data_IF_514988494351
#
_entry.id   IF_514988494351
#
_cell.length_a   1.000
_cell.length_b   1.000
_cell.length_c   1.000
_cell.angle_alpha   90.00
_cell.angle_beta   90.00
_cell.angle_gamma   90.00
#
_symmetry.space_group_name_H-M   'P 1'
#
loop_
_entity.id
_entity.type
_entity.pdbx_description
1 polymer ?
#
# COMPACT_ATOMS: atom_id res chain seq x y z
N UNK A 1 -22.75 5.49 -10.53
CA UNK A 1 -21.26 5.20 -10.64
C UNK A 1 -20.72 5.74 -10.28
N UNK A 2 -19.79 5.69 -9.11
CA UNK A 2 -18.94 6.25 -8.28
C UNK A 2 -17.95 7.34 -9.75
N UNK A 3 -17.57 8.53 -9.50
CA UNK A 3 -16.56 9.21 -10.33
C UNK A 3 -15.38 8.47 -10.12
N UNK A 4 -14.78 8.47 -11.96
CA UNK A 4 -13.59 7.70 -11.54
C UNK A 4 -12.53 7.96 -10.36
N UNK A 5 -12.28 9.09 -10.15
CA UNK A 5 -11.75 9.89 -8.99
C UNK A 5 -11.85 9.43 -7.67
N UNK A 6 -12.99 8.92 -7.20
CA UNK A 6 -13.57 8.05 -6.58
C UNK A 6 -12.74 6.71 -6.33
N UNK A 7 -13.12 6.14 -7.26
CA UNK A 7 -12.27 4.66 -7.68
C UNK A 7 -10.68 4.05 -7.46
N UNK A 8 -10.22 5.34 -7.77
CA UNK A 8 -8.20 5.60 -7.60
C UNK A 8 -8.23 5.46 -5.87
N UNK A 9 -8.74 6.29 -5.28
CA UNK A 9 -9.03 7.04 -4.03
C UNK A 9 -9.27 5.58 -2.81
N UNK A 10 -10.44 5.07 -3.18
CA UNK A 10 -10.62 3.76 -2.62
C UNK A 10 -9.94 2.17 -3.09
N UNK A 11 -9.26 2.31 -4.03
CA UNK A 11 -8.38 1.38 -4.35
C UNK A 11 -6.89 1.61 -3.40
N UNK A 12 -6.20 2.86 -3.98
CA UNK A 12 -5.28 3.09 -2.90
C UNK A 12 -5.14 2.58 -1.44
N UNK A 13 -6.34 2.86 -0.94
CA UNK A 13 -6.43 3.05 0.41
C UNK A 13 -6.84 1.70 1.03
N UNK A 14 -7.48 0.93 0.06
CA UNK A 14 -7.49 -0.88 0.40
C UNK A 14 -6.14 -1.49 0.22
N UNK A 15 -5.52 -0.79 -0.72
CA UNK A 15 -3.82 -1.65 -0.64
C UNK A 15 -3.46 -1.16 0.35
N UNK A 16 -3.28 -0.48 1.60
CA UNK A 16 -3.01 0.19 2.92
C UNK A 16 -3.65 -0.50 3.59
N UNK A 17 -4.13 -1.61 3.32
CA UNK A 17 -4.88 -2.10 4.01
C UNK A 17 -4.55 -3.27 4.25
N UNK A 18 -3.63 -3.84 3.10
CA UNK A 18 -2.95 -5.76 2.57
C UNK A 18 -2.62 -5.70 4.22
N UNK A 19 -1.54 -6.76 4.16
CA UNK A 19 -1.15 -7.75 5.55
C UNK A 19 0.04 -6.60 5.59
N UNK A 20 0.63 -6.24 6.87
CA UNK A 20 1.31 -5.73 7.72
C UNK A 20 2.85 -5.63 6.45
N UNK A 21 3.00 -7.28 6.24
CA UNK A 21 4.46 -7.66 5.38
C UNK A 21 4.21 -6.93 3.90
N UNK A 22 3.30 -6.92 3.33
CA UNK A 22 3.13 -6.19 2.15
C UNK A 22 3.20 -4.66 2.29
N UNK A 23 2.59 -4.00 3.30
CA UNK A 23 2.61 -2.54 3.79
C UNK A 23 3.90 -2.20 4.27
N UNK A 24 4.72 -2.96 4.99
CA UNK A 24 5.97 -2.28 5.41
C UNK A 24 6.95 -2.78 3.90
N UNK A 25 6.87 -3.54 3.51
CA UNK A 25 7.41 -3.62 2.82
C UNK A 25 7.68 -2.75 1.04
N UNK A 26 6.48 -1.91 1.30
CA UNK A 26 5.98 -0.91 0.56
C UNK A 26 7.09 0.36 1.15
N UNK A 27 6.55 0.03 2.73
CA UNK A 27 7.23 1.71 3.27
C UNK A 27 8.60 1.64 3.38
N UNK A 28 9.21 0.46 3.59
CA UNK A 28 10.63 0.55 3.03
C UNK A 28 11.01 0.97 1.70
N UNK A 29 10.46 0.39 0.70
CA UNK A 29 10.65 0.84 -0.53
C UNK A 29 10.64 2.43 -1.06
N UNK A 30 9.32 2.74 -0.24
CA UNK A 30 9.34 4.23 -0.53
C UNK A 30 9.63 5.23 0.08
N UNK A 31 10.62 4.77 1.55
CA UNK A 31 11.32 5.67 2.34
C UNK A 31 12.51 5.32 2.53
N UNK A 32 13.31 4.34 1.60
CA UNK A 32 14.60 3.78 2.01
C UNK A 32 14.72 3.21 3.43
N UNK A 33 13.58 2.46 3.94
CA UNK A 33 13.78 1.55 5.43
C UNK A 33 14.08 0.68 5.33
N UNK A 34 14.06 -0.23 6.49
CA UNK A 34 14.71 -1.54 6.64
C UNK A 34 14.15 -2.13 7.97
N UNK A 35 12.72 -1.88 7.94
CA UNK A 35 11.74 -2.37 9.04
C UNK A 35 11.72 -4.54 8.86
N UNK A 36 11.78 -4.94 9.50
CA UNK A 36 11.87 -6.43 9.60
C UNK A 36 10.11 -6.38 9.55
N UNK A 37 10.27 -7.66 8.77
CA UNK A 37 8.47 -8.04 8.16
C UNK A 37 7.83 -8.88 9.16
N UNK A 38 8.55 -9.65 9.95
CA UNK A 38 7.83 -10.39 10.75
C UNK A 38 7.66 -9.86 11.92
N UNK A 39 8.79 -9.10 12.44
CA UNK A 39 8.77 -8.04 13.97
C UNK A 39 7.80 -6.78 14.46
N UNK A 40 7.73 -5.74 13.21
CA UNK A 40 7.65 -4.78 12.90
C UNK A 40 5.64 -4.78 13.16
N UNK A 41 4.82 -4.10 13.37
CA UNK A 41 3.94 -3.68 13.62
C UNK A 41 3.45 -2.45 12.71
N UNK A 42 2.02 -2.53 11.99
CA UNK A 42 1.51 -1.21 11.46
C UNK A 42 0.36 -1.07 12.11
N UNK A 43 0.12 0.06 12.69
CA UNK A 43 -1.12 0.95 12.95
C UNK A 43 -1.32 2.10 11.78
N UNK A 44 -2.55 2.48 12.22
CA UNK A 44 -3.22 3.84 10.92
C UNK A 44 -3.85 4.55 11.68
N UNK A 45 -3.63 5.58 11.94
CA UNK A 45 -3.82 7.31 11.90
C UNK A 45 -4.98 7.87 11.14
N UNK A 46 -5.63 7.95 11.20
CA UNK A 46 -6.93 8.34 11.00
C UNK A 46 -7.54 9.86 10.97
N UNK A 47 -7.10 11.04 9.99
CA UNK A 47 -7.77 12.53 10.65
C UNK A 47 -8.79 12.71 9.74
N UNK A 48 -9.54 13.42 10.28
CA UNK A 48 -10.78 13.66 10.26
C UNK A 48 -10.76 14.70 10.30
N UNK A 49 -10.41 15.18 8.80
CA UNK A 49 -10.54 16.92 8.62
C UNK A 49 -11.90 17.06 8.36
N UNK A 50 -12.74 17.80 8.86
CA UNK A 50 -14.12 18.13 8.70
C UNK A 50 -13.77 19.49 8.26
N UNK A 51 -13.38 19.97 6.69
CA UNK A 51 -13.77 20.93 6.13
C UNK A 51 -14.52 21.62 5.96
N UNK A 52 -15.59 22.37 6.91
CA UNK A 52 -16.76 23.03 7.24
C UNK A 52 -16.71 23.96 5.70
N UNK A 53 -16.61 23.54 4.30
CA UNK A 53 -17.22 24.82 3.63
C UNK A 53 -18.60 24.69 3.70
N UNK A 54 -19.62 26.03 3.76
CA UNK A 54 -20.42 26.27 3.80
C UNK A 54 -21.74 25.49 3.40
N UNK A 55 -21.46 24.77 2.02
CA UNK A 55 -22.95 24.21 1.63
C UNK A 55 -22.60 22.31 0.76
N UNK A 56 -21.32 21.65 1.46
CA UNK A 56 -21.64 20.60 1.74
C UNK A 56 -20.12 20.01 2.54
N UNK A 57 -20.75 19.11 3.44
CA UNK A 57 -20.17 18.06 4.22
C UNK A 57 -19.33 16.95 3.64
N UNK A 58 -18.12 17.61 2.68
CA UNK A 58 -17.65 16.31 2.27
C UNK A 58 -16.23 16.07 2.75
N UNK A 59 -16.85 14.94 3.63
CA UNK A 59 -16.09 14.09 4.68
C UNK A 59 -15.15 13.33 3.28
N UNK A 60 -13.88 14.09 3.22
CA UNK A 60 -12.54 13.82 2.36
C UNK A 60 -12.09 12.87 3.61
N UNK A 61 -12.09 11.58 3.80
CA UNK A 61 -11.15 10.83 3.85
C UNK A 61 -9.91 11.50 3.95
N UNK A 62 -9.38 11.68 4.78
CA UNK A 62 -7.77 12.39 4.66
C UNK A 62 -7.23 11.03 4.41
N UNK A 63 -6.07 11.41 3.72
CA UNK A 63 -4.92 10.78 3.24
C UNK A 63 -4.10 9.91 4.37
N UNK A 64 -4.29 8.28 4.39
CA UNK A 64 -3.86 7.62 5.56
C UNK A 64 -2.25 7.62 6.11
N UNK A 65 -1.88 8.24 7.25
CA UNK A 65 -0.85 8.24 8.28
C UNK A 65 -0.99 6.84 8.64
N UNK A 66 -0.01 6.02 8.18
CA UNK A 66 0.69 4.68 8.80
C UNK A 66 1.89 5.29 10.02
N UNK A 67 1.52 4.32 11.02
CA UNK A 67 2.71 4.33 12.10
C UNK A 67 3.36 2.68 12.04
N UNK A 68 4.33 2.93 12.13
CA UNK A 68 5.23 1.72 12.29
C UNK A 68 5.52 1.55 13.80
N UNK A 69 5.47 -0.08 14.37
CA UNK A 69 5.89 -0.27 15.53
C UNK A 69 5.98 0.76 16.77
N UNK A 70 4.57 1.85 16.51
CA UNK A 70 3.88 2.86 17.45
C UNK A 70 4.86 4.17 17.78
N UNK A 71 5.72 4.30 16.66
CA UNK A 71 7.34 5.37 16.85
C UNK A 71 6.71 6.62 15.54
N UNK A 72 6.92 5.49 14.39
CA UNK A 72 7.57 5.76 12.74
C UNK A 72 6.47 6.18 12.45
N UNK A 73 5.75 7.63 11.76
CA UNK A 73 4.93 7.66 11.48
C UNK A 73 5.17 8.09 9.75
N UNK A 74 4.42 7.69 9.13
CA UNK A 74 4.74 8.24 7.41
C UNK A 74 3.23 8.72 7.05
N UNK A 75 3.53 10.04 6.14
CA UNK A 75 2.34 10.15 5.33
C UNK A 75 2.33 10.27 3.80
N UNK A 76 1.23 9.43 3.07
CA UNK A 76 1.73 9.30 1.87
C UNK A 76 0.32 9.59 1.32
N UNK A 77 0.83 10.53 0.44
CA UNK A 77 -0.28 11.31 -0.42
C UNK A 77 -0.64 10.58 -1.86
N UNK A 78 -1.29 10.51 -2.59
CA UNK A 78 -1.81 9.61 -3.62
C UNK A 78 -2.74 10.66 -4.74
N UNK A 79 -1.56 11.08 -5.63
CA UNK A 79 -2.22 11.85 -6.64
C UNK A 79 -2.44 11.34 -8.23
N UNK A 80 -3.68 12.08 -9.11
CA UNK A 80 -3.65 11.63 -10.43
C UNK A 80 -3.54 12.20 -11.54
N UNK A 81 -2.77 13.46 -10.92
CA UNK A 81 -2.46 15.21 -11.88
C UNK A 81 -1.54 15.88 -10.84
N UNK A 82 -0.92 16.42 -11.40
CA UNK A 82 0.02 17.70 -11.19
C UNK A 82 -1.42 18.49 -10.40
N UNK A 83 -0.25 18.95 -9.23
CA UNK A 83 -1.14 19.57 -7.93
C UNK A 83 -0.27 20.34 -7.28
N UNK A 84 0.19 21.76 -7.78
CA UNK A 84 1.27 22.61 -7.30
C UNK A 84 0.87 22.78 -5.54
N UNK A 85 0.15 22.75 -5.70
CA UNK A 85 -0.47 23.29 -3.72
C UNK A 85 -0.46 21.98 -2.78
N UNK A 86 -0.32 20.67 -3.55
CA UNK A 86 0.11 19.49 -2.30
C UNK A 86 1.02 19.48 -1.46
N UNK A 87 1.77 20.39 -1.72
CA UNK A 87 2.92 20.52 -0.42
C UNK A 87 2.25 20.95 0.93
N UNK A 88 1.35 21.92 0.50
CA UNK A 88 0.53 22.61 1.62
C UNK A 88 -0.48 21.82 2.58
N UNK A 89 -1.01 21.43 1.51
CA UNK A 89 -1.96 19.74 2.04
C UNK A 89 -1.41 18.66 3.09
N UNK A 90 -0.05 18.45 2.36
CA UNK A 90 1.05 17.52 3.04
C UNK A 90 1.37 18.04 4.69
N UNK A 91 1.75 19.13 4.49
CA UNK A 91 2.13 20.07 5.72
C UNK A 91 0.92 20.13 6.47
N UNK A 92 -0.31 20.28 6.33
CA UNK A 92 -1.57 20.96 6.85
C UNK A 92 -1.59 19.64 7.96
N UNK A 93 -1.73 18.26 6.90
CA UNK A 93 -1.92 16.81 8.10
C UNK A 93 -0.91 16.30 8.90
N UNK A 94 -0.05 17.07 8.13
CA UNK A 94 1.51 16.26 9.73
C UNK A 94 1.28 17.35 10.40
N UNK A 95 0.42 18.86 10.70
CA UNK A 95 0.78 19.71 11.28
C UNK A 95 -0.17 19.00 12.45
N UNK A 96 -2.01 18.55 12.00
CA UNK A 96 -2.75 17.96 12.69
C UNK A 96 -2.34 16.77 13.33
N UNK A 97 -1.44 16.07 12.62
CA UNK A 97 -0.99 14.75 13.32
C UNK A 97 0.03 15.12 14.39
N UNK A 98 1.00 15.91 14.34
CA UNK A 98 1.96 16.57 15.11
C UNK A 98 1.17 16.73 16.57
N UNK A 99 -0.17 18.13 15.92
CA UNK A 99 -0.77 18.69 17.58
C UNK A 99 -1.55 17.14 18.17
N UNK A 100 -1.45 16.68 17.49
CA UNK A 100 -2.63 15.05 18.16
C UNK A 100 -1.11 14.54 19.10
N UNK A 101 -0.45 13.92 18.33
CA UNK A 101 0.52 13.57 19.34
C UNK A 101 1.42 13.89 19.76
N UNK A 102 1.38 15.02 20.46
CA UNK A 102 2.81 16.21 20.86
C UNK A 102 2.84 15.67 22.40
N UNK A 103 4.24 15.52 22.62
CA UNK A 103 4.26 14.70 23.79
C UNK A 103 4.64 16.22 24.83
N UNK A 104 4.32 16.09 26.08
CA UNK A 104 4.69 17.39 27.08
C UNK A 104 5.74 16.91 27.83
N UNK A 105 6.65 17.65 27.79
CA UNK A 105 8.01 17.64 28.37
C UNK A 105 8.38 18.51 29.12
N UNK A 106 9.61 18.50 30.30
CA UNK A 106 10.00 19.63 31.02
C UNK A 106 11.52 19.78 30.87
N UNK A 107 11.93 21.30 31.04
CA UNK A 107 13.03 21.52 30.48
C UNK A 107 13.52 21.54 31.78
N UNK A 108 15.13 21.30 31.99
CA UNK A 108 15.79 21.90 33.28
C UNK A 108 15.66 22.95 34.59
N UNK A 109 14.57 23.77 33.83
CA UNK A 109 14.22 25.00 34.84
C UNK A 109 12.84 24.51 35.49
N UNK A 110 12.20 23.42 34.84
CA UNK A 110 10.80 22.61 35.27
C UNK A 110 9.82 23.34 34.47
N UNK A 111 9.92 23.92 33.44
CA UNK A 111 8.97 24.31 32.66
C UNK A 111 8.64 23.72 31.40
N UNK A 112 7.03 23.82 31.47
CA UNK A 112 6.72 22.83 30.06
C UNK A 112 6.63 22.89 29.01
N UNK A 113 7.51 21.95 28.23
CA UNK A 113 8.16 22.07 26.64
C UNK A 113 6.88 20.90 25.76
N UNK A 114 6.23 21.15 24.79
CA UNK A 114 5.34 21.32 23.99
C UNK A 114 6.74 20.40 22.93
N UNK A 115 6.65 18.72 22.20
CA UNK A 115 7.66 18.26 21.63
C UNK A 115 6.40 17.64 20.50
N UNK A 116 6.62 18.21 19.25
CA UNK A 116 5.40 17.21 18.17
C UNK A 116 6.74 16.82 17.02
N UNK A 117 6.36 16.06 16.74
CA UNK A 117 6.79 14.87 15.54
C UNK A 117 5.89 15.09 13.84
N UNK A 118 6.58 15.46 13.15
CA UNK A 118 5.80 15.72 11.77
C UNK A 118 6.08 14.29 11.27
N UNK A 119 5.23 13.47 10.23
CA UNK A 119 5.56 12.29 9.76
C UNK A 119 6.11 12.61 8.37
N UNK A 120 6.96 11.40 8.15
CA UNK A 120 7.86 11.28 7.03
C UNK A 120 6.72 11.70 6.06
N UNK A 121 7.04 12.43 4.97
CA UNK A 121 6.01 12.27 3.69
C UNK A 121 6.24 11.97 2.35
N UNK A 122 5.53 11.31 1.78
CA UNK A 122 5.87 11.11 0.59
C UNK A 122 3.93 11.81 -0.34
N UNK A 123 4.68 12.39 -1.51
CA UNK A 123 3.69 12.33 -2.55
C UNK A 123 4.07 11.16 -3.88
N UNK A 124 2.76 9.95 -3.70
CA UNK A 124 3.05 9.23 -5.13
C UNK A 124 1.99 9.42 -6.45
N UNK A 125 2.63 9.83 -6.93
CA UNK A 125 1.60 9.87 -8.43
C UNK A 125 2.04 9.03 -9.43
N UNK A 126 0.09 8.27 -9.15
CA UNK A 126 0.04 7.12 -10.02
C UNK A 126 -0.01 7.26 -11.29
N UNK A 127 -0.21 7.88 -11.85
CA UNK A 127 -0.72 8.65 -13.25
C UNK A 127 0.33 9.08 -14.33
N UNK A 128 1.05 9.19 -15.29
CA UNK A 128 1.65 9.61 -15.74
C UNK A 128 1.49 11.24 -15.78
N UNK A 129 2.42 12.08 -15.50
CA UNK A 129 2.46 13.45 -15.20
C UNK A 129 3.01 14.05 -15.79
N UNK A 130 3.20 15.46 -16.37
CA UNK A 130 3.89 16.43 -16.78
C UNK A 130 5.60 16.16 -16.17
N UNK A 131 6.84 16.20 -16.85
CA UNK A 131 7.94 16.45 -16.91
C UNK A 131 8.22 17.40 -15.55
N UNK A 132 7.37 18.85 -16.12
CA UNK A 132 7.22 19.71 -14.66
C UNK A 132 7.71 19.48 -13.16
N UNK A 133 6.89 18.30 -13.36
CA UNK A 133 6.48 17.87 -11.60
C UNK A 133 8.00 17.72 -11.22
N UNK A 134 8.58 18.37 -9.84
CA UNK A 134 9.88 18.49 -9.24
C UNK A 134 9.81 16.48 -8.20
N UNK A 135 10.81 16.33 -8.43
CA UNK A 135 10.88 14.76 -7.49
C UNK A 135 10.70 15.64 -5.77
N UNK A 136 11.03 16.41 -5.50
CA UNK A 136 10.59 16.77 -4.19
C UNK A 136 10.40 18.51 -4.23
N UNK A 137 9.00 18.30 -3.93
CA UNK A 137 8.49 19.39 -3.61
C UNK A 137 8.68 19.89 -2.05
N UNK A 138 9.13 21.51 -1.93
CA UNK A 138 9.86 22.15 -1.05
C UNK A 138 8.66 23.52 -0.40
N UNK A 139 8.39 23.63 1.06
CA UNK A 139 7.64 24.59 1.77
C UNK A 139 8.41 25.09 2.59
N UNK A 140 8.60 26.56 2.72
CA UNK A 140 9.95 27.50 3.58
C UNK A 140 8.76 27.79 4.47
N UNK A 141 8.84 27.71 5.60
CA UNK A 141 7.97 27.81 6.98
C UNK A 141 8.89 28.96 7.97
N UNK A 142 8.46 30.01 7.73
CA UNK A 142 9.00 31.39 8.49
C UNK A 142 8.38 31.04 9.67
N UNK A 143 9.47 31.79 10.87
CA UNK A 143 9.36 31.68 12.46
C UNK A 143 9.51 33.29 12.72
N UNK A 144 8.57 34.06 12.49
CA UNK A 144 8.82 35.62 12.46
C UNK A 144 10.15 36.24 11.46
N UNK A 145 11.23 37.06 12.27
CA UNK A 145 11.90 37.35 11.28
C UNK A 145 13.45 36.97 12.12
N UNK A 146 13.85 35.45 12.56
CA UNK A 146 14.24 35.11 13.18
C UNK A 146 15.05 33.54 12.27
N UNK A 147 13.95 32.67 12.01
CA UNK A 147 13.75 31.36 11.57
C UNK A 147 13.12 31.18 10.23
N UNK A 148 13.99 30.24 9.07
CA UNK A 148 13.06 29.64 8.36
C UNK A 148 13.70 28.36 8.31
N UNK A 149 12.80 27.20 8.47
CA UNK A 149 12.66 26.00 8.08
C UNK A 149 12.32 25.72 6.60
N UNK A 150 13.06 24.89 6.07
CA UNK A 150 12.35 23.90 4.66
C UNK A 150 11.73 22.67 4.83
N UNK A 151 10.72 22.60 4.95
CA UNK A 151 9.90 21.42 4.96
C UNK A 151 9.76 20.71 3.40
N UNK A 152 10.54 19.32 3.28
CA UNK A 152 10.78 19.32 2.16
C UNK A 152 9.18 17.82 1.82
N UNK A 153 9.27 17.61 0.55
CA UNK A 153 8.00 16.46 0.31
C UNK A 153 8.82 15.90 -0.58
N UNK A 154 9.07 14.57 -0.81
CA UNK A 154 9.51 13.71 -1.96
C UNK A 154 8.45 12.95 -2.82
N UNK A 155 8.92 13.05 -3.87
CA UNK A 155 7.77 12.46 -5.23
C UNK A 155 8.28 11.29 -5.87
N UNK A 156 7.44 10.29 -5.43
CA UNK A 156 7.42 9.08 -6.13
C UNK A 156 6.26 9.00 -7.45
N UNK A 157 7.21 9.00 -8.50
CA UNK A 157 6.76 9.12 -10.10
C UNK A 157 6.29 7.21 -10.58
N UNK A 158 5.11 6.74 -10.10
CA UNK A 158 4.90 5.41 -10.30
C UNK A 158 5.42 4.79 -11.99
N UNK A 159 4.27 5.68 -12.37
CA UNK A 159 4.07 5.26 -14.33
C UNK A 159 6.06 5.46 -14.54
N UNK A 160 6.85 6.19 -14.12
CA UNK A 160 8.31 6.47 -14.59
C UNK A 160 9.28 5.32 -14.36
N UNK A 161 8.68 4.63 -12.80
CA UNK A 161 9.42 3.71 -12.66
C UNK A 161 9.29 2.51 -13.37
N UNK A 162 10.64 1.56 -13.39
CA UNK A 162 10.53 0.33 -14.31
C UNK A 162 9.81 -0.65 -13.53
N UNK A 163 9.52 -1.63 -14.09
CA UNK A 163 8.95 -2.72 -13.42
C UNK A 163 9.56 -3.29 -12.08
N UNK A 164 11.07 -3.69 -12.87
CA UNK A 164 12.19 -4.12 -12.12
C UNK A 164 12.51 -3.24 -11.08
N UNK A 165 12.15 -1.71 -10.91
CA UNK A 165 12.81 -1.13 -9.72
C UNK A 165 11.29 -1.21 -8.72
N UNK A 166 10.34 -1.60 -9.03
CA UNK A 166 8.87 -1.62 -8.38
C UNK A 166 9.05 -3.34 -7.29
N UNK A 167 9.82 -4.13 -8.36
CA UNK A 167 9.81 -4.89 -7.50
C UNK A 167 11.52 -4.89 -6.38
N UNK A 168 12.33 -4.56 -7.13
CA UNK A 168 13.70 -4.57 -6.44
C UNK A 168 13.23 -3.44 -4.79
N UNK A 169 12.52 -3.02 -4.79
CA UNK A 169 12.13 -1.62 -4.00
C UNK A 169 10.86 -2.20 -3.00
N UNK A 170 10.39 -3.70 -3.63
CA UNK A 170 9.16 -4.64 -3.13
C UNK A 170 7.76 -3.39 -3.13
N UNK A 171 7.82 -2.50 -3.87
CA UNK A 171 6.70 -1.43 -4.00
C UNK A 171 5.41 -2.42 -4.52
N UNK A 172 5.88 -3.71 -4.29
CA UNK A 172 4.63 -4.23 -5.29
C UNK A 172 2.98 -4.29 -5.20
N UNK A 173 2.72 -3.49 -3.47
CA UNK A 173 1.17 -3.49 -3.54
C UNK A 173 1.30 -2.06 -4.75
N UNK A 174 1.76 -1.00 -5.28
CA UNK A 174 1.20 -0.28 -6.08
C UNK A 174 0.98 -0.71 -7.86
N UNK A 175 1.92 -1.93 -7.70
CA UNK A 175 1.69 -2.53 -9.37
C UNK A 175 0.27 -2.51 -9.69
N UNK A 176 -0.92 -2.27 -9.55
CA UNK A 176 -1.97 -2.26 -10.09
C UNK A 176 -2.32 -1.09 -10.84
N UNK A 177 -1.94 0.01 -10.04
CA UNK A 177 -1.81 1.10 -10.67
C UNK A 177 -0.75 1.65 -11.52
N UNK A 178 0.35 0.39 -12.24
CA UNK A 178 0.82 0.54 -13.11
C UNK A 178 0.21 0.53 -14.51
N UNK A 179 -0.96 -0.11 -14.42
CA UNK A 179 -1.97 -0.23 -15.92
C UNK A 179 -2.27 1.55 -16.65
N UNK A 180 -1.97 2.31 -15.14
CA UNK A 180 -2.15 3.74 -15.85
C UNK A 180 -1.09 4.37 -16.75
N UNK A 181 -0.33 3.68 -16.98
CA UNK A 181 0.66 4.86 -17.75
C UNK A 181 0.75 4.14 -19.56
N UNK A 182 -0.40 3.37 -19.64
CA UNK A 182 -0.91 3.51 -21.08
C UNK A 182 -2.21 3.91 -20.96
N UNK A 183 -2.66 4.46 -20.17
CA UNK A 183 -3.96 5.09 -20.33
C UNK A 183 -4.33 6.54 -21.39
N UNK A 184 -3.40 7.56 -20.83
CA UNK A 184 -3.60 8.71 -21.99
C UNK A 184 -3.27 8.40 -23.36
N UNK A 185 -2.06 7.18 -23.75
CA UNK A 185 -1.99 6.64 -25.28
C UNK A 185 -3.51 6.08 -25.87
N UNK A 186 -4.09 5.12 -24.97
CA UNK A 186 -4.83 4.11 -25.04
C UNK A 186 -6.59 5.28 -25.53
N UNK A 187 -6.70 6.40 -24.78
CA UNK A 187 -7.29 7.24 -25.17
C UNK A 187 -7.71 7.52 -26.57
N UNK A 188 -7.28 8.13 -27.22
CA UNK A 188 -7.00 8.09 -28.45
C UNK A 188 -7.20 6.95 -29.91
N UNK A 189 -8.38 7.25 -29.60
CA UNK A 189 -8.76 5.50 -30.94
C UNK A 189 -7.80 5.19 -31.43
N UNK A 190 -7.31 6.12 -32.43
CA UNK A 190 -6.02 6.32 -33.64
C UNK A 190 -4.83 4.89 -32.83
N UNK A 191 -4.73 5.07 -31.61
CA UNK A 191 -3.62 4.60 -31.38
C UNK A 191 -3.90 3.78 -30.62
N UNK A 192 -5.44 2.80 -30.62
CA UNK A 192 -5.24 1.62 -30.06
C UNK A 192 -5.52 0.54 -31.39
N UNK A 193 -3.72 0.78 -31.93
CA UNK A 193 -3.50 -0.41 -33.37
C UNK A 193 -3.50 -1.78 -32.69
N UNK A 194 -3.04 -2.72 -33.38
CA UNK A 194 -2.64 -4.33 -32.45
C UNK A 194 -1.40 -3.93 -31.78
N UNK A 195 -0.40 -3.51 -31.94
CA UNK A 195 1.04 -3.45 -31.40
C UNK A 195 0.63 -2.49 -29.95
N UNK A 196 0.12 -1.47 -29.91
CA UNK A 196 -0.58 -1.07 -28.55
C UNK A 196 -1.27 -1.78 -27.40
N UNK A 197 -2.12 -2.79 -28.55
CA UNK A 197 -3.28 -3.27 -27.75
C UNK A 197 -2.11 -4.64 -27.19
N UNK A 198 -1.45 -4.97 -28.05
CA UNK A 198 -0.34 -6.18 -27.31
C UNK A 198 0.66 -5.55 -26.30
N UNK A 199 1.44 -4.53 -26.18
CA UNK A 199 1.59 -3.62 -25.26
C UNK A 199 0.93 -3.72 -23.87
N UNK A 200 -0.44 -3.53 -23.98
CA UNK A 200 -1.00 -3.31 -23.29
C UNK A 200 -1.68 -5.03 -22.21
N UNK A 201 -1.55 -6.24 -23.45
CA UNK A 201 -1.42 -7.19 -23.22
C UNK A 201 -0.70 -7.84 -22.01
N UNK A 202 0.60 -7.40 -22.69
CA UNK A 202 1.91 -7.60 -22.05
C UNK A 202 1.99 -7.33 -21.00
N UNK A 203 1.42 -5.71 -20.70
CA UNK A 203 1.75 -4.86 -19.43
C UNK A 203 1.20 -5.42 -18.63
N UNK A 204 0.01 -5.78 -18.15
CA UNK A 204 -0.86 -6.78 -17.86
C UNK A 204 -0.57 -8.08 -17.30
N UNK A 205 -0.15 -8.69 -18.38
CA UNK A 205 0.25 -10.63 -18.07
C UNK A 205 1.38 -10.44 -17.61
N UNK A 206 2.77 -9.49 -18.26
CA UNK A 206 4.12 -10.03 -17.67
C UNK A 206 4.50 -9.05 -16.11
N UNK A 207 4.34 -7.70 -17.06
CA UNK A 207 4.68 -6.27 -15.69
C UNK A 207 3.77 -6.51 -14.63
N UNK A 208 2.68 -6.94 -14.65
CA UNK A 208 1.82 -6.65 -13.67
C UNK A 208 1.70 -8.01 -12.88
N UNK A 209 0.84 -8.90 -13.35
CA UNK A 209 0.56 -10.33 -13.01
C UNK A 209 1.58 -11.11 -12.40
N UNK A 210 2.72 -10.84 -13.69
CA UNK A 210 4.19 -11.85 -13.27
C UNK A 210 4.86 -11.15 -11.93
N UNK A 211 4.93 -10.02 -11.95
CA UNK A 211 5.32 -9.23 -10.16
C UNK A 211 4.43 -9.47 -9.39
N UNK A 212 3.20 -9.84 -9.48
CA UNK A 212 2.17 -10.32 -7.89
C UNK A 212 2.44 -11.76 -7.84
N UNK A 213 2.77 -12.61 -9.03
CA UNK A 213 3.27 -13.85 -8.84
C UNK A 213 4.61 -14.26 -7.83
N UNK A 214 5.32 -13.39 -9.08
CA UNK A 214 6.98 -13.45 -8.62
C UNK A 214 7.18 -12.98 -7.14
N UNK A 215 6.33 -12.57 -6.06
CA UNK A 215 6.14 -11.73 -5.06
C UNK A 215 5.56 -12.76 -4.10
N UNK A 216 4.44 -13.32 -4.24
CA UNK A 216 3.76 -14.41 -3.77
C UNK A 216 4.72 -15.34 -3.44
N UNK A 217 5.50 -15.58 -4.83
CA UNK A 217 6.09 -17.08 -4.90
C UNK A 217 7.70 -16.69 -3.96
N UNK A 218 8.08 -15.58 -3.53
CA UNK A 218 9.22 -14.82 -2.85
C UNK A 218 8.62 -14.68 -1.45
N UNK A 219 7.51 -14.90 -0.94
CA UNK A 219 7.17 -14.45 0.58
C UNK A 219 7.53 -12.80 0.45
N UNK A 220 7.37 -11.74 -0.53
CA UNK A 220 7.29 -10.91 -0.05
C UNK A 220 5.88 -10.29 0.09
N UNK A 221 4.86 -11.05 -0.06
CA UNK A 221 3.55 -10.69 -0.24
C UNK A 221 2.42 -12.11 0.12
N UNK A 222 1.46 -11.57 0.88
CA UNK A 222 0.84 -13.26 1.16
C UNK A 222 0.18 -13.75 -0.16
N UNK A 223 -0.35 -14.71 -0.18
CA UNK A 223 -1.02 -14.86 -1.16
C UNK A 223 -2.59 -14.60 -1.63
N UNK A 224 -3.21 -14.21 -0.17
CA UNK A 224 -4.50 -13.09 0.03
C UNK A 224 -4.43 -11.36 -0.36
N UNK A 225 -2.96 -11.30 -0.28
CA UNK A 225 -2.60 -10.05 -0.96
C UNK A 225 -2.73 -10.31 -2.87
N UNK A 226 -1.70 -10.83 -2.90
CA UNK A 226 -2.23 -11.59 -4.25
C UNK A 226 -3.20 -11.36 -5.26
N UNK A 227 -4.26 -12.16 -4.52
CA UNK A 227 -5.52 -11.93 -4.99
C UNK A 227 -6.01 -10.91 -4.36
N UNK A 228 -5.76 -10.35 -3.56
CA UNK A 228 -6.61 -8.48 -3.73
C UNK A 228 -6.05 -7.76 -4.97
N UNK A 229 -4.82 -7.66 -5.23
CA UNK A 229 -3.59 -7.43 -6.27
C UNK A 229 -4.61 -7.56 -7.65
N UNK A 230 -4.57 -8.48 -8.17
CA UNK A 230 -5.56 -9.08 -9.06
C UNK A 230 -6.64 -8.48 -9.33
N UNK A 231 -7.57 -8.33 -8.09
CA UNK A 231 -9.00 -7.76 -8.34
C UNK A 231 -8.95 -6.90 -8.47
N UNK A 232 -7.87 -5.93 -7.78
CA UNK A 232 -7.93 -4.35 -8.32
C UNK A 232 -7.11 -4.17 -9.50
N UNK A 233 -6.40 -4.67 -9.98
CA UNK A 233 -5.73 -4.54 -11.49
C UNK A 233 -6.84 -5.08 -12.53
N UNK A 234 -7.96 -5.95 -12.48
CA UNK A 234 -9.32 -6.15 -12.75
C UNK A 234 -9.85 -4.85 -12.70
N UNK A 235 -10.37 -4.45 -11.26
CA UNK A 235 -11.28 -3.06 -11.28
C UNK A 235 -10.52 -2.09 -12.29
N UNK A 236 -9.51 -2.19 -12.49
CA UNK A 236 -8.65 -0.75 -12.81
C UNK A 236 -8.60 -0.85 -14.66
N UNK A 237 -8.55 -2.43 -15.22
CA UNK A 237 -8.56 -2.38 -16.39
C UNK A 237 -10.13 -2.21 -16.84
N UNK A 238 -11.12 -3.04 -16.09
CA UNK A 238 -12.35 -2.51 -16.72
C UNK A 238 -12.74 -1.32 -16.41
N UNK A 239 -12.43 -0.43 -15.74
CA UNK A 239 -12.80 1.20 -15.58
C UNK A 239 -11.74 1.69 -17.08
N UNK A 240 -11.02 1.34 -17.43
CA UNK A 240 -10.18 1.99 -18.30
C UNK A 240 -10.55 1.62 -19.59
N UNK A 241 -10.50 0.21 -20.49
CA UNK A 241 -10.40 -0.61 -21.07
C UNK A 241 -11.37 -1.44 -21.43
N UNK A 242 -12.03 -2.19 -20.94
CA UNK A 242 -13.02 -3.14 -21.12
C UNK A 242 -14.44 -2.35 -22.17
N UNK A 243 -14.27 -0.91 -22.14
CA UNK A 243 -15.13 -0.12 -23.27
C UNK A 243 -14.80 -0.25 -24.52
N UNK A 244 -13.16 -0.59 -24.99
CA UNK A 244 -13.02 -0.24 -26.26
C UNK A 244 -13.01 -2.07 -26.79
N UNK A 245 -13.66 -1.59 -28.21
CA UNK A 245 -14.15 -3.44 -28.85
C UNK A 245 -12.13 -3.75 -29.28
N UNK A 246 -11.03 -2.84 -29.37
CA UNK A 246 -9.97 -3.51 -29.65
C UNK A 246 -9.73 -4.24 -28.72
N UNK A 247 -10.26 -4.27 -27.16
CA UNK A 247 -9.23 -5.07 -26.36
C UNK A 247 -9.84 -6.23 -25.90
N UNK A 248 -10.56 -6.60 -26.62
CA UNK A 248 -11.74 -7.91 -25.93
C UNK A 248 -10.60 -9.19 -25.54
N UNK A 249 -9.47 -9.15 -26.36
CA UNK A 249 -8.75 -10.57 -25.90
C UNK A 249 -8.28 -10.05 -24.36
N UNK A 250 -7.93 -9.30 -24.81
CA UNK A 250 -7.26 -8.08 -23.33
C UNK A 250 -8.42 -8.78 -22.18
N UNK A 251 -9.83 -8.73 -22.40
CA UNK A 251 -10.38 -8.74 -21.37
C UNK A 251 -11.00 -10.21 -20.78
N UNK A 252 -10.81 -10.59 -22.13
CA UNK A 252 -10.75 -12.73 -21.77
C UNK A 252 -9.38 -12.88 -21.23
N UNK A 253 -7.85 -12.77 -21.36
CA UNK A 253 -6.96 -12.76 -20.82
C UNK A 253 -7.24 -12.73 -19.15
N UNK A 254 -7.60 -11.35 -18.59
CA UNK A 254 -7.66 -10.26 -17.43
C UNK A 254 -8.49 -11.38 -16.60
N UNK A 255 -9.79 -11.39 -17.45
CA UNK A 255 -10.60 -12.53 -16.40
C UNK A 255 -10.03 -14.55 -16.04
N UNK A 256 -9.77 -14.75 -17.53
CA UNK A 256 -9.31 -15.90 -17.16
C UNK A 256 -8.19 -15.86 -15.74
N UNK A 257 -7.24 -15.00 -16.26
CA UNK A 257 -5.85 -14.56 -14.89
C UNK A 257 -6.44 -14.67 -13.41
N UNK A 258 -7.33 -14.62 -13.28
CA UNK A 258 -8.08 -13.97 -12.17
C UNK A 258 -8.64 -15.22 -11.85
N UNK A 259 -9.42 -16.25 -12.28
CA UNK A 259 -10.34 -17.02 -11.92
C UNK A 259 -9.21 -18.05 -11.55
N UNK A 260 -8.11 -17.73 -12.61
CA UNK A 260 -7.17 -19.42 -12.04
C UNK A 260 -6.18 -18.66 -11.53
N UNK A 261 -5.84 -17.60 -10.77
CA UNK A 261 -5.14 -17.53 -9.13
C UNK A 261 -6.30 -17.74 -8.14
N UNK A 262 -6.88 -17.39 -8.56
CA UNK A 262 -8.10 -17.95 -7.39
C UNK A 262 -8.86 -19.11 -7.03
N UNK A 263 -8.62 -20.17 -8.07
CA UNK A 263 -8.58 -21.56 -8.04
C UNK A 263 -7.50 -22.09 -7.63
N UNK A 264 -6.18 -21.59 -7.85
CA UNK A 264 -4.68 -21.99 -7.08
C UNK A 264 -4.78 -21.55 -6.05
N UNK A 265 -5.23 -19.98 -5.25
CA UNK A 265 -5.22 -19.81 -4.01
C UNK A 265 -6.03 -20.20 -3.09
N UNK A 266 -7.25 -21.28 -3.31
CA UNK A 266 -8.26 -21.97 -3.12
C UNK A 266 -7.64 -23.17 -2.47
N UNK A 267 -6.95 -23.51 -3.45
CA UNK A 267 -6.38 -25.31 -3.67
C UNK A 267 -5.35 -24.70 -2.33
N UNK A 268 -3.99 -24.33 -2.38
CA UNK A 268 -3.31 -24.24 -1.77
C UNK A 268 -3.95 -24.18 0.07
N UNK A 269 -4.81 -23.19 0.19
CA UNK A 269 -5.57 -22.63 1.38
C UNK A 269 -5.78 -24.09 2.28
N UNK A 270 -6.83 -24.34 1.70
CA UNK A 270 -7.34 -26.07 1.58
C UNK A 270 -6.11 -26.96 2.07
N UNK A 271 -5.46 -27.24 1.39
CA UNK A 271 -3.80 -27.79 1.27
C UNK A 271 -3.21 -27.50 2.93
N UNK A 272 -3.10 -26.38 3.24
CA UNK A 272 -2.72 -25.78 4.03
C UNK A 272 -3.70 -26.06 5.55
N UNK A 273 -4.96 -25.56 5.35
CA UNK A 273 -6.17 -25.97 6.74
C UNK A 273 -5.62 -27.62 6.75
N UNK A 274 -5.53 -28.27 5.78
CA UNK A 274 -5.66 -29.72 6.22
C UNK A 274 -3.97 -30.30 6.86
N UNK A 275 -2.81 -29.79 5.83
CA UNK A 275 -1.66 -29.89 7.19
C UNK A 275 -2.09 -29.13 9.04
N UNK A 276 -2.49 -27.89 8.90
CA UNK A 276 -2.52 -27.21 9.92
C UNK A 276 -3.63 -28.07 10.79
N UNK A 277 -4.92 -28.61 10.39
CA UNK A 277 -5.49 -29.94 11.30
C UNK A 277 -4.56 -31.32 11.67
N UNK A 278 -3.84 -31.72 11.03
CA UNK A 278 -2.95 -32.93 11.03
C UNK A 278 -1.85 -32.44 12.34
N UNK A 279 -1.20 -31.54 12.15
CA UNK A 279 -0.41 -30.96 12.91
C UNK A 279 -0.96 -31.26 14.63
N UNK A 280 -1.81 -29.84 14.13
CA UNK A 280 -2.95 -30.12 15.55
C UNK A 280 -3.36 -31.39 16.41
N UNK A 281 -3.59 -32.20 15.56
CA UNK A 281 -3.78 -33.68 16.08
C UNK A 281 -2.94 -34.37 16.46
N UNK A 282 -1.33 -34.23 15.76
CA UNK A 282 -0.06 -34.74 16.49
C UNK A 282 0.47 -34.12 17.61
N UNK A 283 -0.20 -32.99 17.30
CA UNK A 283 0.38 -31.94 19.23
C UNK A 283 -0.45 -32.76 20.40
N UNK A 284 -2.05 -32.36 19.84
CA UNK A 284 -2.98 -33.44 20.96
C UNK A 284 -2.13 -34.35 21.64
N UNK A 285 -2.22 -35.32 20.22
CA UNK A 285 -1.69 -37.29 20.63
C UNK A 285 -0.35 -37.19 21.80
N UNK A 286 0.93 -36.10 21.20
CA UNK A 286 1.74 -36.04 21.93
C UNK A 286 1.61 -34.91 23.03
N UNK A 287 1.04 -34.17 23.36
CA UNK A 287 0.66 -33.90 24.66
C UNK A 287 -0.15 -34.69 25.70
N UNK A 288 -0.89 -35.49 24.99
CA UNK A 288 -1.53 -36.69 25.94
C UNK A 288 -0.40 -37.94 26.43
N UNK A 289 0.10 -38.04 25.40
CA UNK A 289 1.31 -39.08 25.89
C UNK A 289 2.50 -38.44 26.94
N UNK A 290 2.73 -37.41 26.98
CA UNK A 290 3.37 -36.23 28.31
C UNK A 290 3.26 -36.47 29.19
N UNK A 291 1.30 -36.18 29.49
CA UNK A 291 0.75 -36.43 30.50
C UNK A 291 0.81 -37.73 31.05
N UNK A 292 0.64 -38.69 30.23
CA UNK A 292 0.24 -40.21 30.52
C UNK A 292 2.17 -40.63 31.44
N UNK A 293 3.03 -39.94 30.54
CA UNK A 293 3.95 -40.22 31.45
C UNK A 293 5.02 -39.08 32.61
N UNK A 294 4.30 -38.28 32.70
CA UNK A 294 4.70 -37.58 33.95
C UNK A 294 3.67 -38.08 34.91
N UNK A 295 2.53 -38.44 34.69
CA UNK A 295 1.71 -39.28 35.51
C UNK A 295 2.26 -40.67 35.90
N UNK A 296 2.86 -41.89 35.18
CA UNK A 296 3.48 -42.67 35.54
C UNK A 296 4.89 -42.17 36.14
N UNK A 297 5.72 -41.32 36.58
CA UNK A 297 6.58 -40.93 36.77
C UNK A 297 6.67 -40.29 38.01
N UNK A 298 5.11 -39.73 38.91
CA UNK A 298 4.61 -39.47 39.56
C UNK A 298 4.25 -40.29 40.40
N UNK A 299 4.03 -41.99 40.16
CA UNK A 299 3.37 -42.93 40.45
C UNK A 299 5.14 -43.47 41.01
N UNK A 300 6.15 -43.62 40.33
CA UNK A 300 7.44 -43.94 40.30
C UNK A 300 7.95 -43.52 41.85
N UNK A 301 7.96 -41.80 41.83
CA UNK A 301 8.17 -41.16 42.95
C UNK A 301 7.44 -41.19 44.05
N UNK A 302 6.50 -42.12 44.08
CA UNK A 302 5.69 -42.18 45.36
C UNK A 302 5.81 -43.57 46.01
N UNK A 303 6.27 -44.20 45.36
CA UNK A 303 7.09 -45.82 45.81
C UNK A 303 8.12 -45.79 46.41
#
# INVERSE_FOLDING_TARGET
>A
MPTTRKLYDSIFNKILTLSSKAVINMINGLFNMFYDLENSTVSYHWTENVHDNQNSMTTTLADTILVINNSDAYHMEAQMKKDDSIVFRVFSYGAGYADQTKEILQDEEGCQVYRIHFPEPCVIYLSNVPKSVPDTYSLQVGFGHTQNITYNVPVTKLTSCSVKEINDRKMIILIPFYILKLREKLRNKKARTPENIASLKSLIKTDIMGSIDKNVELGNITAEDGAQLYRFTQMLYTRLYSQFEETEEVTDMVEQSIITFVDVFQEEKARMEKRMAEMDKEIADKDKKLADKDNELAELRAE
#
